data_IF_598547016565
#
_entry.id   IF_598547016565
#
_cell.length_a   1.000
_cell.length_b   1.000
_cell.length_c   1.000
_cell.angle_alpha   90.00
_cell.angle_beta   90.00
_cell.angle_gamma   90.00
#
_symmetry.space_group_name_H-M   'P 1'
#
loop_
_entity.id
_entity.type
_entity.pdbx_description
1 polymer ?
#
# COMPACT_ATOMS: atom_id res chain seq x y z
N UNK A 1 6.09 8.49 -21.12
CA UNK A 1 6.00 7.56 -19.85
C UNK A 1 4.41 7.25 -19.95
N UNK A 2 3.29 8.21 -20.26
CA UNK A 2 2.21 7.94 -20.26
C UNK A 2 1.35 6.39 -20.66
N UNK A 3 2.26 5.88 -21.61
CA UNK A 3 1.66 4.46 -22.01
C UNK A 3 1.91 3.73 -20.60
N UNK A 4 3.11 3.83 -19.66
CA UNK A 4 3.00 2.79 -18.90
C UNK A 4 3.13 2.82 -17.70
N UNK A 5 2.51 4.50 -17.28
CA UNK A 5 1.74 4.74 -16.06
C UNK A 5 0.36 4.34 -16.12
N UNK A 6 -0.35 3.99 -17.00
CA UNK A 6 -1.80 3.98 -17.32
C UNK A 6 -2.18 1.99 -17.99
N UNK A 7 -3.17 1.10 -16.92
CA UNK A 7 -3.72 0.13 -17.56
C UNK A 7 -4.33 0.56 -18.63
N UNK A 8 -4.98 1.33 -19.04
CA UNK A 8 -5.98 1.29 -20.21
C UNK A 8 -4.91 1.48 -21.69
N UNK A 9 -3.68 1.66 -21.77
CA UNK A 9 -2.47 1.61 -22.61
C UNK A 9 -2.19 0.47 -23.14
N UNK A 10 -2.38 -0.67 -21.90
CA UNK A 10 -1.51 -1.86 -22.20
C UNK A 10 -1.18 -2.70 -23.76
N UNK A 11 -2.18 -2.15 -24.61
CA UNK A 11 -1.92 -2.54 -26.11
C UNK A 11 -0.79 -2.26 -26.83
N UNK A 12 -0.27 -0.43 -26.41
CA UNK A 12 0.77 -0.10 -26.99
C UNK A 12 1.86 -0.13 -25.96
N UNK A 13 2.01 -0.74 -25.13
CA UNK A 13 3.25 -1.30 -24.47
C UNK A 13 4.55 -1.95 -25.44
N UNK A 14 3.99 -2.56 -26.30
CA UNK A 14 5.23 -2.94 -27.37
C UNK A 14 5.66 -1.76 -28.23
N UNK A 15 4.78 -0.88 -28.67
CA UNK A 15 5.33 0.35 -29.05
C UNK A 15 6.39 1.53 -28.25
N UNK A 16 5.16 1.25 -27.12
CA UNK A 16 6.61 2.19 -25.83
C UNK A 16 7.91 1.27 -25.68
N UNK A 17 8.29 0.09 -25.98
CA UNK A 17 9.15 -0.55 -26.24
C UNK A 17 10.31 -0.08 -27.13
N UNK A 18 9.43 -0.08 -28.08
CA UNK A 18 10.35 0.56 -30.17
C UNK A 18 10.77 1.56 -29.55
N UNK A 19 10.15 2.94 -28.87
CA UNK A 19 10.01 4.15 -29.25
C UNK A 19 11.38 4.49 -27.71
N UNK A 20 11.24 3.54 -26.66
CA UNK A 20 12.57 3.39 -25.64
C UNK A 20 14.15 3.43 -26.33
N UNK A 21 13.67 2.00 -26.89
CA UNK A 21 15.05 1.37 -27.82
C UNK A 21 15.56 2.92 -28.93
N UNK A 22 14.62 3.15 -29.69
CA UNK A 22 15.27 4.24 -30.18
C UNK A 22 15.43 5.40 -29.90
N UNK A 23 15.16 5.99 -28.72
CA UNK A 23 15.62 6.80 -27.70
C UNK A 23 16.99 6.81 -27.37
N UNK A 24 17.38 5.69 -26.94
CA UNK A 24 18.38 5.17 -26.22
C UNK A 24 19.33 4.66 -27.62
N UNK A 25 19.19 4.63 -28.94
CA UNK A 25 19.86 4.40 -29.64
C UNK A 25 20.08 5.81 -30.29
N UNK A 26 19.30 6.61 -30.09
CA UNK A 26 19.60 8.39 -30.88
C UNK A 26 20.40 9.25 -29.86
N UNK A 27 20.19 8.94 -29.10
CA UNK A 27 20.93 9.20 -27.48
C UNK A 27 22.79 8.81 -27.88
N UNK A 28 22.43 7.73 -28.30
CA UNK A 28 23.90 7.36 -28.09
C UNK A 28 24.70 7.88 -29.28
N UNK A 29 23.89 7.75 -30.54
CA UNK A 29 24.59 8.61 -31.55
C UNK A 29 25.04 9.77 -31.83
N UNK A 30 23.91 10.71 -30.35
CA UNK A 30 24.19 12.25 -30.73
C UNK A 30 24.69 12.90 -29.85
N UNK A 31 25.24 11.91 -28.66
CA UNK A 31 26.38 12.36 -27.35
C UNK A 31 27.00 11.34 -27.62
N UNK A 32 27.31 10.10 -27.46
CA UNK A 32 28.46 9.55 -27.97
C UNK A 32 28.43 8.41 -26.51
N UNK A 33 29.11 7.23 -27.06
CA UNK A 33 28.40 6.14 -26.23
C UNK A 33 28.97 6.23 -24.30
N UNK A 34 30.09 7.19 -24.25
CA UNK A 34 30.69 7.58 -23.26
C UNK A 34 29.41 8.40 -21.98
N UNK A 35 28.69 8.45 -22.44
CA UNK A 35 27.33 9.20 -21.46
C UNK A 35 26.49 8.21 -21.10
N UNK A 36 26.73 6.71 -21.99
CA UNK A 36 25.80 5.71 -21.49
C UNK A 36 26.02 5.05 -20.18
N UNK A 37 25.13 5.50 -19.43
CA UNK A 37 25.11 5.30 -17.82
C UNK A 37 24.14 3.84 -18.16
N UNK A 38 24.26 3.04 -16.95
CA UNK A 38 23.01 1.97 -16.83
C UNK A 38 22.12 1.90 -16.74
N UNK A 39 21.85 3.41 -16.44
CA UNK A 39 20.42 3.96 -16.04
C UNK A 39 19.06 3.46 -17.44
N UNK A 40 20.16 3.58 -18.79
CA UNK A 40 19.54 3.72 -20.14
C UNK A 40 19.02 2.10 -20.72
N UNK A 41 19.80 1.59 -19.94
CA UNK A 41 20.18 0.00 -20.22
C UNK A 41 18.42 -0.17 -18.95
N UNK A 42 18.55 0.00 -17.59
CA UNK A 42 16.98 0.04 -17.10
C UNK A 42 16.11 0.50 -18.10
N UNK A 43 16.18 1.39 -18.58
CA UNK A 43 14.79 2.41 -19.57
C UNK A 43 14.53 1.20 -20.86
N UNK A 44 14.73 0.12 -21.47
CA UNK A 44 14.75 -0.38 -22.07
C UNK A 44 13.95 -1.73 -21.35
N UNK A 45 14.19 -1.52 -20.55
CA UNK A 45 13.61 -3.10 -19.49
C UNK A 45 12.15 -2.84 -19.24
N UNK A 46 11.91 -0.95 -18.80
CA UNK A 46 10.52 -0.76 -18.45
C UNK A 46 9.29 -1.14 -18.60
N UNK A 47 9.32 -1.34 -20.21
CA UNK A 47 7.89 -2.41 -20.82
C UNK A 47 7.97 -3.62 -20.10
N UNK A 48 8.67 -4.39 -19.57
CA UNK A 48 8.89 -5.92 -19.01
C UNK A 48 8.20 -6.40 -17.43
N UNK A 49 9.07 -4.83 -16.98
CA UNK A 49 8.53 -4.27 -15.59
C UNK A 49 7.10 -3.94 -15.33
N UNK A 50 6.71 -3.11 -16.55
CA UNK A 50 5.16 -3.33 -16.95
C UNK A 50 4.11 -4.38 -16.97
N UNK A 51 4.80 -5.53 -17.42
CA UNK A 51 3.73 -6.49 -18.12
C UNK A 51 4.15 -7.47 -16.86
N UNK A 52 5.31 -7.08 -15.94
CA UNK A 52 5.26 -8.37 -14.48
C UNK A 52 4.50 -7.53 -13.78
N UNK A 53 4.42 -6.36 -12.76
CA UNK A 53 4.06 -5.93 -12.25
C UNK A 53 2.72 -5.21 -12.29
N UNK A 54 1.95 -4.48 -13.65
CA UNK A 54 1.59 -3.36 -14.17
C UNK A 54 2.00 -2.64 -14.20
N UNK A 55 1.10 -1.17 -14.23
CA UNK A 55 1.67 -0.08 -13.95
C UNK A 55 2.67 0.25 -13.57
N UNK A 56 3.61 1.21 -13.99
CA UNK A 56 4.62 1.54 -13.60
C UNK A 56 4.43 2.26 -11.69
N UNK A 57 3.61 2.90 -11.36
CA UNK A 57 3.32 3.02 -10.19
C UNK A 57 3.09 2.15 -9.10
N UNK A 58 2.86 1.12 -9.57
CA UNK A 58 2.37 0.29 -8.83
C UNK A 58 3.54 -0.64 -8.06
N UNK A 59 5.28 -0.41 -8.90
CA UNK A 59 6.26 -0.69 -8.60
C UNK A 59 6.97 0.49 -8.22
N UNK A 60 6.64 1.73 -8.14
CA UNK A 60 7.68 2.88 -7.63
C UNK A 60 7.84 2.67 -6.31
N UNK A 61 8.98 3.53 -6.23
CA UNK A 61 9.51 3.38 -4.62
C UNK A 61 9.19 4.83 -3.94
N UNK A 62 7.93 5.62 -4.51
CA UNK A 62 7.65 7.08 -4.14
C UNK A 62 6.53 7.24 -2.79
N UNK A 63 6.14 5.63 -2.54
CA UNK A 63 5.61 5.52 -1.26
C UNK A 63 6.09 5.56 -0.13
N UNK A 64 7.28 4.53 -0.18
CA UNK A 64 8.66 4.91 0.28
C UNK A 64 9.56 6.09 1.14
N UNK A 65 9.04 6.31 0.03
CA UNK A 65 10.46 7.79 -0.26
C UNK A 65 9.77 9.16 0.81
N UNK A 66 8.36 8.96 0.28
CA UNK A 66 7.42 10.43 1.09
C UNK A 66 7.71 9.69 2.43
N UNK A 67 7.37 8.35 3.09
CA UNK A 67 7.22 8.05 4.92
C UNK A 67 8.66 8.40 5.22
N UNK A 68 9.86 7.90 4.46
CA UNK A 68 11.04 8.06 5.11
C UNK A 68 10.94 9.10 5.61
N UNK A 69 10.08 10.26 5.20
CA UNK A 69 10.91 11.58 5.83
C UNK A 69 9.63 11.60 7.13
N UNK A 70 9.07 10.78 7.41
CA UNK A 70 8.53 10.65 8.92
C UNK A 70 9.03 9.43 9.93
N UNK A 71 9.65 8.86 8.87
CA UNK A 71 10.73 8.21 9.85
C UNK A 71 12.16 8.51 10.46
N UNK A 72 12.37 9.70 9.43
CA UNK A 72 13.64 10.49 9.65
C UNK A 72 13.27 11.45 10.77
N UNK A 73 12.23 11.96 10.77
CA UNK A 73 11.55 12.77 11.69
C UNK A 73 11.82 11.81 13.38
N UNK A 74 11.68 10.68 12.92
CA UNK A 74 11.73 9.76 14.40
C UNK A 74 13.23 9.35 14.61
N UNK A 75 14.30 9.85 14.08
CA UNK A 75 15.38 9.82 14.90
C UNK A 75 16.25 11.29 15.46
N UNK A 76 16.97 10.77 16.28
CA UNK A 76 17.40 11.98 16.88
C UNK A 76 18.89 11.94 16.84
N UNK A 77 19.30 11.12 16.82
CA UNK A 77 21.07 10.78 16.71
C UNK A 77 21.20 9.34 15.45
N UNK A 78 22.21 9.36 15.07
CA UNK A 78 22.83 8.19 13.72
C UNK A 78 22.94 6.89 14.09
N UNK A 79 23.24 6.84 15.53
CA UNK A 79 23.19 5.68 16.71
C UNK A 79 21.74 4.91 16.91
N UNK A 80 21.97 3.65 16.61
CA UNK A 80 20.78 2.51 16.80
C UNK A 80 19.40 3.50 16.65
N UNK A 81 19.35 3.28 14.84
CA UNK A 81 18.02 4.04 14.09
C UNK A 81 17.25 3.42 14.59
N UNK A 82 16.79 1.96 14.26
CA UNK A 82 16.16 0.64 14.66
C UNK A 82 15.07 1.17 15.98
N UNK A 83 16.18 1.29 16.96
CA UNK A 83 15.73 0.50 18.17
C UNK A 83 14.73 2.73 18.79
N UNK A 84 15.43 3.36 17.90
CA UNK A 84 14.93 4.96 18.07
C UNK A 84 13.29 5.00 17.30
N UNK A 85 13.03 4.21 16.44
CA UNK A 85 12.26 4.76 15.42
C UNK A 85 10.81 3.45 16.76
N UNK A 86 11.45 2.38 16.97
CA UNK A 86 10.53 1.65 17.72
C UNK A 86 10.04 1.82 18.65
N UNK A 87 11.06 2.76 19.66
CA UNK A 87 10.82 3.41 20.79
C UNK A 87 9.71 4.49 21.05
N UNK A 88 10.12 5.36 19.71
CA UNK A 88 8.94 6.53 19.32
C UNK A 88 7.98 5.72 19.05
N UNK A 89 7.85 5.08 18.17
CA UNK A 89 6.54 4.27 17.43
C UNK A 89 6.13 4.21 18.54
N UNK A 90 6.06 3.29 19.86
CA UNK A 90 5.34 3.14 20.92
C UNK A 90 4.95 3.96 21.76
N UNK A 91 5.63 4.94 21.72
CA UNK A 91 5.30 6.52 22.80
C UNK A 91 4.17 6.67 22.09
N UNK A 92 3.96 7.05 20.45
CA UNK A 92 3.13 7.86 20.18
C UNK A 92 1.68 6.66 20.15
N UNK A 93 1.78 5.36 20.59
CA UNK A 93 0.91 4.68 20.10
C UNK A 93 -0.03 5.15 21.87
N UNK A 94 0.90 4.94 22.79
CA UNK A 94 0.55 5.42 24.24
C UNK A 94 -0.05 6.67 24.55
N UNK A 95 0.41 7.57 23.55
CA UNK A 95 0.23 8.65 24.50
C UNK A 95 -1.50 9.22 23.46
N UNK A 96 -2.22 8.19 22.60
CA UNK A 96 -3.45 8.50 22.23
C UNK A 96 -3.58 9.48 21.36
N UNK A 97 -1.52 10.07 20.39
CA UNK A 97 -1.79 10.70 19.25
C UNK A 97 -1.46 9.77 18.42
N UNK A 98 -1.96 8.94 17.71
CA UNK A 98 -2.12 8.83 16.76
C UNK A 98 -2.85 8.89 16.20
N UNK A 99 -2.97 10.27 15.58
CA UNK A 99 -3.42 10.54 14.11
C UNK A 99 -4.05 9.81 13.49
N UNK A 100 -4.64 8.71 13.86
CA UNK A 100 -4.77 8.01 12.70
C UNK A 100 -5.89 8.90 11.69
N UNK A 101 -5.40 8.49 10.53
CA UNK A 101 -6.25 9.74 9.15
C UNK A 101 -7.40 9.53 9.90
N UNK A 102 -8.30 11.05 10.02
CA UNK A 102 -9.85 10.78 10.33
C UNK A 102 -11.06 10.20 9.51
N UNK A 103 -10.56 9.46 9.02
CA UNK A 103 -11.22 8.04 8.13
C UNK A 103 -11.25 7.06 9.23
N UNK A 104 -10.70 6.25 10.17
CA UNK A 104 -10.84 5.47 11.10
C UNK A 104 -12.87 5.81 12.19
N UNK A 105 -12.54 7.47 12.43
CA UNK A 105 -13.58 7.44 12.95
C UNK A 105 -14.75 8.25 12.53
N UNK A 106 -15.36 7.35 11.24
CA UNK A 106 -16.34 7.24 10.20
C UNK A 106 -16.82 6.01 9.44
N UNK A 107 -16.43 5.00 10.11
CA UNK A 107 -16.65 3.94 10.09
C UNK A 107 -18.36 3.77 10.44
N UNK A 108 -19.14 3.94 9.52
CA UNK A 108 -20.68 3.62 10.37
C UNK A 108 -20.75 1.91 9.45
N UNK A 109 -20.95 1.34 10.66
CA UNK A 109 -21.44 0.03 10.47
C UNK A 109 -22.80 -0.01 9.88
N UNK A 110 -22.79 -1.05 8.53
CA UNK A 110 -24.16 -0.58 8.00
C UNK A 110 -24.51 -2.61 7.90
N UNK A 111 -25.92 -2.83 7.39
CA UNK A 111 -25.99 -4.08 6.97
C UNK A 111 -25.75 -4.10 5.49
N UNK A 112 -25.21 -3.19 4.89
CA UNK A 112 -24.94 -3.65 3.64
C UNK A 112 -22.87 -3.55 3.76
N UNK A 113 -22.46 -4.45 2.34
CA UNK A 113 -20.91 -4.54 1.65
C UNK A 113 -20.79 -3.28 1.77
N UNK A 114 -19.57 -2.61 1.87
CA UNK A 114 -18.75 -3.65 2.73
C UNK A 114 -18.42 -3.45 4.71
N UNK A 115 -18.94 -2.07 4.93
CA UNK A 115 -19.29 -2.22 6.25
C UNK A 115 -20.14 -2.84 7.17
N UNK A 116 -20.59 -4.35 7.04
CA UNK A 116 -21.13 -5.04 7.71
C UNK A 116 -20.40 -6.14 8.26
N UNK A 117 -19.31 -6.25 8.63
CA UNK A 117 -18.61 -6.87 9.20
C UNK A 117 -17.75 -6.29 10.22
N UNK A 118 -17.24 -6.78 11.56
CA UNK A 118 -16.77 -6.72 12.89
C UNK A 118 -16.20 -7.99 13.54
N UNK A 119 -15.08 -7.56 14.47
CA UNK A 119 -14.41 -8.61 15.19
C UNK A 119 -15.10 -8.25 16.31
N UNK A 120 -15.10 -9.19 17.14
CA UNK A 120 -15.13 -8.92 19.21
C UNK A 120 -13.78 -9.06 19.67
N UNK A 121 -14.08 -8.53 20.46
CA UNK A 121 -12.16 -8.94 21.82
C UNK A 121 -12.17 -10.38 21.93
N UNK A 122 -13.34 -11.16 22.18
CA UNK A 122 -12.68 -12.91 21.69
C UNK A 122 -12.15 -13.11 20.60
N UNK A 123 -11.94 -12.14 19.69
CA UNK A 123 -11.87 -12.42 17.99
C UNK A 123 -12.93 -12.84 17.39
N UNK A 124 -13.62 -12.89 17.58
CA UNK A 124 -15.22 -13.57 16.42
C UNK A 124 -15.03 -12.56 15.51
N UNK A 125 -15.74 -12.96 14.54
CA UNK A 125 -15.45 -12.51 13.21
C UNK A 125 -17.39 -12.62 13.13
N UNK A 126 -18.04 -11.30 12.98
CA UNK A 126 -19.36 -11.38 12.84
C UNK A 126 -19.99 -10.02 11.60
N UNK A 127 -20.96 -10.94 10.66
CA UNK A 127 -21.65 -10.02 9.54
C UNK A 127 -23.21 -9.75 10.48
N UNK A 128 -23.14 -8.18 10.51
CA UNK A 128 -24.17 -7.88 10.84
C UNK A 128 -25.17 -7.90 9.92
N UNK A 129 -26.28 -9.03 10.55
CA UNK A 129 -27.81 -8.80 10.06
C UNK A 129 -29.02 -7.66 10.26
N UNK A 130 -28.93 -7.27 11.14
CA UNK A 130 -29.39 -6.08 11.99
C UNK A 130 -28.64 -5.50 12.95
N UNK A 131 -29.58 -4.32 13.03
CA UNK A 131 -28.97 -2.94 14.15
C UNK A 131 -30.27 -2.19 14.57
N UNK A 132 -29.99 -2.63 15.50
CA UNK A 132 -31.35 -2.34 16.36
C UNK A 132 -30.70 -1.25 17.57
N UNK A 133 -31.73 -0.02 17.92
CA UNK A 133 -31.22 1.20 18.39
C UNK A 133 -32.49 0.96 19.77
N UNK A 134 -31.40 0.93 20.52
CA UNK A 134 -32.34 0.51 22.25
C UNK A 134 -33.12 1.91 23.15
N UNK A 135 -33.69 2.34 23.30
CA UNK A 135 -34.46 3.34 24.37
C UNK A 135 -32.91 4.06 25.31
N UNK A 136 -31.76 3.36 25.67
CA UNK A 136 -30.57 4.02 26.31
C UNK A 136 -30.14 5.07 25.08
N UNK A 137 -30.04 4.78 23.76
CA UNK A 137 -29.51 5.56 22.78
C UNK A 137 -27.91 4.67 22.17
N UNK A 138 -28.44 3.12 23.32
CA UNK A 138 -27.11 2.32 22.71
C UNK A 138 -27.37 2.01 21.67
N UNK A 139 -26.21 1.30 20.38
CA UNK A 139 -27.02 0.42 19.17
C UNK A 139 -26.46 -1.11 19.53
N UNK A 140 -27.26 -1.95 19.34
CA UNK A 140 -27.20 -3.35 19.11
C UNK A 140 -26.80 -3.95 18.11
N UNK A 141 -25.89 -4.93 17.68
CA UNK A 141 -25.69 -5.56 16.92
C UNK A 141 -26.27 -6.89 16.69
N UNK A 142 -26.91 -7.16 16.02
CA UNK A 142 -27.47 -8.39 15.48
C UNK A 142 -26.59 -9.30 14.21
N UNK A 143 -26.42 -10.25 14.04
CA UNK A 143 -25.39 -11.00 13.43
C UNK A 143 -25.06 -12.55 13.35
N UNK A 144 -24.08 -13.06 12.19
CA UNK A 144 -23.90 -14.44 12.13
C UNK A 144 -22.43 -14.52 12.41
N UNK A 145 -21.58 -15.34 13.23
CA UNK A 145 -20.73 -15.16 13.32
C UNK A 145 -19.85 -16.46 12.20
N UNK A 146 -18.66 -16.13 12.02
CA UNK A 146 -18.18 -17.43 11.30
C UNK A 146 -17.28 -18.52 12.48
N UNK A 147 -17.78 -19.27 11.95
CA UNK A 147 -17.32 -20.95 12.77
C UNK A 147 -16.00 -21.29 11.73
N UNK A 148 -15.47 -20.90 11.02
CA UNK A 148 -14.59 -21.62 9.96
C UNK A 148 -13.55 -20.35 9.82
N UNK A 149 -12.64 -20.32 10.29
CA UNK A 149 -11.83 -19.32 9.65
C UNK A 149 -9.92 -20.00 8.87
N UNK A 150 -10.01 -19.54 8.09
CA UNK A 150 -8.70 -19.98 7.29
C UNK A 150 -8.02 -18.25 7.10
N UNK A 151 -6.23 -18.88 7.48
CA UNK A 151 -5.34 -17.69 7.03
C UNK A 151 -5.37 -17.54 5.72
N UNK A 152 -5.91 -15.86 5.43
CA UNK A 152 -5.48 -15.21 3.62
C UNK A 152 -4.51 -15.15 3.57
N UNK A 153 -3.33 -15.15 4.31
CA UNK A 153 -1.88 -15.09 4.51
C UNK A 153 -1.09 -15.93 5.62
N UNK A 154 -0.25 -16.94 5.28
CA UNK A 154 0.62 -17.65 6.08
C UNK A 154 1.98 -16.77 6.14
N UNK A 155 2.68 -16.81 5.12
CA UNK A 155 3.76 -16.01 5.05
C UNK A 155 3.86 -14.77 4.20
N UNK A 156 4.58 -13.43 4.73
CA UNK A 156 5.80 -13.58 6.09
C UNK A 156 4.79 -13.78 7.56
N UNK A 157 3.73 -13.27 7.14
CA UNK A 157 2.99 -13.33 8.69
C UNK A 157 1.76 -13.93 8.56
N UNK A 158 0.99 -14.21 9.26
CA UNK A 158 -0.24 -14.81 9.87
C UNK A 158 -1.14 -13.62 9.47
N UNK A 159 -2.30 -13.81 8.68
CA UNK A 159 -3.16 -12.42 8.64
C UNK A 159 -3.96 -12.50 9.55
N UNK A 160 -4.10 -13.56 10.46
CA UNK A 160 -4.60 -13.21 12.20
C UNK A 160 -3.76 -12.39 12.99
N UNK A 161 -2.50 -11.98 12.59
CA UNK A 161 -1.64 -11.36 13.68
C UNK A 161 -1.91 -10.16 13.28
N UNK A 162 -2.01 -9.58 11.96
CA UNK A 162 -2.17 -8.16 11.56
C UNK A 162 -3.07 -7.33 12.09
#
# INVERSE_FOLDING_TARGET
>A
MRILLSPNYKQYVEYARKLLVYFVKSFEQTYGSQFMSYNFHSLIHLPDDYNRFGPLDCCSAFPFENYMKDLKKMLRKNEKPLQQVVRRYGEKCKSGNIDHNNDIKKVKFTTKEPNCYFSTQSGEIVKITEIVSSSSNDKIFIGKIFLNREEMFVSPLKSSKL
#
